data_IF_817920692963
#
_entry.id   IF_817920692963
#
_cell.length_a   1.000
_cell.length_b   1.000
_cell.length_c   1.000
_cell.angle_alpha   90.00
_cell.angle_beta   90.00
_cell.angle_gamma   90.00
#
_symmetry.space_group_name_H-M   'P 1'
#
loop_
_entity.id
_entity.type
_entity.pdbx_description
1 polymer ?
#
# COMPACT_ATOMS: atom_id res chain seq x y z
N UNK A 1 -3.05 -21.82 -24.06
CA UNK A 1 -1.98 -21.80 -22.55
C UNK A 1 -3.06 -22.78 -21.62
N UNK A 2 -2.25 -23.13 -20.69
CA UNK A 2 -2.80 -23.50 -19.13
C UNK A 2 -3.18 -22.20 -18.53
N UNK A 3 -4.03 -22.87 -17.85
CA UNK A 3 -4.54 -21.76 -16.79
C UNK A 3 -3.84 -21.73 -15.96
N UNK A 4 -3.34 -22.76 -15.25
CA UNK A 4 -1.76 -22.45 -14.61
C UNK A 4 -0.71 -21.36 -14.57
N UNK A 5 -0.49 -22.13 -15.84
CA UNK A 5 0.62 -21.38 -16.70
C UNK A 5 0.53 -19.25 -17.07
N UNK A 6 -1.27 -19.08 -17.09
CA UNK A 6 -1.68 -17.76 -17.61
C UNK A 6 -1.57 -17.29 -15.89
N UNK A 7 -1.81 -17.86 -14.85
CA UNK A 7 -2.04 -17.28 -13.61
C UNK A 7 -0.50 -17.03 -13.46
N UNK A 8 0.80 -17.69 -13.77
CA UNK A 8 1.51 -17.70 -13.36
C UNK A 8 2.37 -16.33 -14.43
N UNK A 9 2.49 -16.12 -15.53
CA UNK A 9 2.74 -15.22 -15.98
C UNK A 9 1.95 -13.88 -15.80
N UNK A 10 0.78 -13.80 -14.75
CA UNK A 10 0.30 -12.71 -14.46
C UNK A 10 1.05 -12.53 -13.55
N UNK A 11 0.98 -13.02 -12.21
CA UNK A 11 1.60 -13.28 -10.84
C UNK A 11 3.27 -12.68 -11.72
N UNK A 12 3.76 -12.99 -12.59
CA UNK A 12 5.25 -12.53 -12.81
C UNK A 12 5.15 -11.30 -13.37
N UNK A 13 4.34 -10.61 -14.05
CA UNK A 13 4.00 -9.56 -14.11
C UNK A 13 3.78 -8.54 -12.81
N UNK A 14 2.66 -8.86 -12.44
CA UNK A 14 2.21 -8.03 -10.90
C UNK A 14 3.65 -7.78 -10.18
N UNK A 15 4.30 -8.95 -10.30
CA UNK A 15 5.67 -9.23 -9.13
C UNK A 15 6.81 -8.04 -10.08
N UNK A 16 6.51 -8.04 -10.95
CA UNK A 16 7.72 -6.73 -11.99
C UNK A 16 6.92 -5.71 -11.30
N UNK A 17 5.76 -5.26 -11.81
CA UNK A 17 5.22 -3.76 -11.25
C UNK A 17 5.48 -3.69 -9.88
N UNK A 18 4.94 -4.34 -9.16
CA UNK A 18 5.35 -4.44 -7.28
C UNK A 18 6.94 -3.85 -7.17
N UNK A 19 7.80 -4.56 -7.33
CA UNK A 19 8.75 -4.58 -7.42
C UNK A 19 9.70 -2.91 -8.02
N UNK A 20 8.90 -2.06 -8.44
CA UNK A 20 9.33 -1.08 -9.10
C UNK A 20 9.21 0.12 -7.35
N UNK A 21 10.12 0.48 -7.81
CA UNK A 21 10.21 1.90 -6.13
C UNK A 21 9.15 2.30 -6.17
N UNK A 22 8.48 2.30 -4.73
CA UNK A 22 6.85 3.25 -4.57
C UNK A 22 6.93 4.74 -4.45
N UNK A 23 5.82 4.92 -5.49
CA UNK A 23 6.34 6.75 -6.46
C UNK A 23 6.39 7.49 -4.95
N UNK A 24 7.04 8.81 -5.09
CA UNK A 24 6.97 9.87 -4.00
C UNK A 24 5.79 10.84 -4.35
N UNK A 25 5.49 11.18 -5.73
CA UNK A 25 4.21 11.86 -6.22
C UNK A 25 3.03 11.25 -6.23
N UNK A 26 2.02 12.34 -5.11
CA UNK A 26 0.79 11.88 -4.94
C UNK A 26 0.13 10.86 -5.57
N UNK A 27 0.19 11.42 -7.30
CA UNK A 27 -1.08 11.08 -8.70
C UNK A 27 0.06 10.06 -8.61
N UNK A 28 1.10 9.42 -8.75
CA UNK A 28 1.80 8.21 -8.91
C UNK A 28 1.48 6.97 -8.12
N UNK A 29 1.08 7.79 -6.61
CA UNK A 29 0.73 7.04 -5.77
C UNK A 29 -0.32 6.05 -5.64
N UNK A 30 -1.15 7.14 -5.92
CA UNK A 30 -2.88 6.55 -6.61
C UNK A 30 -2.86 5.99 -7.18
N UNK A 31 -2.02 6.03 -8.31
CA UNK A 31 -2.16 5.22 -9.70
C UNK A 31 -1.62 3.68 -9.76
N UNK A 32 -0.67 3.98 -8.60
CA UNK A 32 0.25 2.69 -8.38
C UNK A 32 -0.82 1.87 -7.65
N UNK A 33 -1.91 2.53 -6.04
CA UNK A 33 -2.15 1.32 -5.59
C UNK A 33 -3.38 1.53 -6.14
N UNK A 34 -4.11 1.69 -7.62
CA UNK A 34 -5.36 1.13 -8.38
C UNK A 34 -4.78 0.10 -8.90
N UNK A 35 -3.53 0.50 -9.46
CA UNK A 35 -3.03 -0.85 -10.66
C UNK A 35 -3.18 -1.82 -9.20
N UNK A 36 -1.96 -1.92 -8.31
CA UNK A 36 -2.11 -2.98 -7.36
C UNK A 36 -3.41 -3.90 -7.59
N UNK A 37 -4.40 -3.00 -6.84
CA UNK A 37 -6.38 -3.21 -6.73
C UNK A 37 -6.73 -3.92 -7.73
N UNK A 38 -6.40 -3.38 -9.12
CA UNK A 38 -6.46 -3.99 -10.55
C UNK A 38 -6.03 -5.38 -10.36
N UNK A 39 -5.01 -5.31 -10.38
CA UNK A 39 -4.29 -6.73 -10.43
C UNK A 39 -4.34 -7.84 -9.36
N UNK A 40 -4.63 -7.56 -8.04
CA UNK A 40 -4.87 -8.36 -7.19
C UNK A 40 -6.76 -8.66 -7.77
N UNK A 41 -8.14 -8.08 -8.14
CA UNK A 41 -9.11 -8.81 -8.32
C UNK A 41 -8.78 -9.18 -9.48
N UNK A 42 -7.91 -9.13 -10.66
CA UNK A 42 -7.80 -9.93 -11.90
C UNK A 42 -7.16 -11.08 -11.50
N UNK A 43 -6.37 -11.74 -10.42
CA UNK A 43 -5.74 -13.02 -9.81
C UNK A 43 -6.82 -13.38 -9.23
N UNK A 44 -7.55 -12.79 -8.10
CA UNK A 44 -8.58 -13.11 -7.67
C UNK A 44 -9.94 -14.21 -8.80
N UNK A 45 -10.13 -13.98 -9.47
CA UNK A 45 -11.11 -14.04 -10.85
C UNK A 45 -10.25 -15.77 -11.56
N UNK A 46 -9.36 -15.23 -12.14
CA UNK A 46 -8.31 -16.61 -12.36
C UNK A 46 -8.21 -17.65 -11.19
N UNK A 47 -8.02 -17.71 -9.85
CA UNK A 47 -8.13 -18.15 -8.73
C UNK A 47 -9.49 -18.75 -8.73
N UNK A 48 -10.76 -18.38 -8.70
CA UNK A 48 -11.90 -18.97 -8.70
C UNK A 48 -12.15 -19.65 -9.93
N UNK A 49 -11.99 -19.19 -11.00
CA UNK A 49 -11.76 -20.29 -12.68
C UNK A 49 -11.02 -21.55 -12.33
N UNK A 50 -10.09 -21.85 -11.30
CA UNK A 50 -9.00 -22.67 -10.83
C UNK A 50 -8.87 -23.48 -9.87
N UNK A 51 -10.28 -22.98 -8.73
CA UNK A 51 -10.54 -23.70 -7.86
C UNK A 51 -11.41 -25.38 -7.83
N UNK A 52 -11.84 -25.30 -9.08
CA UNK A 52 -12.08 -26.87 -9.66
C UNK A 52 -10.86 -27.52 -10.71
N UNK A 53 -9.70 -26.99 -10.69
CA UNK A 53 -9.01 -27.08 -11.65
C UNK A 53 -8.15 -28.66 -11.25
N UNK A 54 -8.06 -29.19 -11.69
CA UNK A 54 -6.74 -30.85 -11.60
C UNK A 54 -5.88 -30.20 -12.76
N UNK A 55 -4.63 -29.96 -11.45
CA UNK A 55 -3.42 -29.77 -12.05
C UNK A 55 -3.18 -31.28 -12.52
N UNK A 56 -2.56 -30.65 -13.69
CA UNK A 56 -1.61 -31.79 -14.97
C UNK A 56 -0.64 -32.23 -14.23
N UNK A 57 0.56 -33.22 -14.48
CA UNK A 57 1.88 -33.45 -14.66
C UNK A 57 2.71 -32.55 -15.19
N UNK A 58 2.14 -32.23 -16.36
CA UNK A 58 3.00 -30.99 -17.07
C UNK A 58 2.94 -29.81 -16.48
N UNK A 59 2.17 -29.14 -15.73
CA UNK A 59 1.92 -27.96 -15.04
C UNK A 59 2.46 -27.51 -13.59
N UNK A 60 2.63 -29.29 -12.96
CA UNK A 60 3.40 -29.59 -11.58
C UNK A 60 4.61 -28.18 -11.52
N UNK A 61 5.30 -27.88 -12.13
CA UNK A 61 6.49 -26.98 -11.98
C UNK A 61 6.17 -25.99 -11.92
N UNK A 62 5.34 -24.95 -12.99
CA UNK A 62 4.45 -24.07 -12.96
C UNK A 62 4.09 -23.81 -11.79
N UNK A 63 2.91 -24.63 -11.55
CA UNK A 63 2.60 -24.62 -9.80
C UNK A 63 3.12 -24.14 -8.83
N UNK A 64 4.32 -25.08 -8.65
CA UNK A 64 5.29 -24.79 -7.53
C UNK A 64 6.20 -23.09 -7.89
N UNK A 65 6.04 -22.68 -9.05
CA UNK A 65 6.81 -21.76 -9.48
C UNK A 65 6.09 -20.04 -8.93
N UNK A 66 4.92 -20.53 -9.01
CA UNK A 66 3.45 -19.48 -8.68
C UNK A 66 3.43 -19.93 -7.36
N UNK A 67 3.56 -20.79 -6.69
CA UNK A 67 3.35 -21.04 -4.79
C UNK A 67 4.56 -19.96 -4.35
N UNK A 68 5.73 -19.96 -5.18
CA UNK A 68 7.12 -19.40 -4.74
C UNK A 68 7.06 -18.38 -5.17
N UNK A 69 6.02 -17.15 -5.74
CA UNK A 69 6.16 -15.92 -6.95
C UNK A 69 5.29 -15.52 -5.87
N UNK A 70 4.10 -16.00 -5.32
CA UNK A 70 3.13 -15.28 -4.28
C UNK A 70 3.71 -15.35 -3.09
N UNK A 71 4.57 -16.25 -2.52
CA UNK A 71 5.28 -15.78 -1.57
C UNK A 71 5.76 -14.50 -1.05
N UNK A 72 6.40 -14.12 -2.66
CA UNK A 72 7.61 -12.73 -2.70
C UNK A 72 6.53 -11.61 -3.33
N UNK A 73 5.82 -11.69 -3.94
CA UNK A 73 4.48 -10.75 -3.77
C UNK A 73 3.43 -10.59 -2.28
N UNK A 74 3.73 -11.55 -1.95
CA UNK A 74 2.91 -11.62 -0.27
C UNK A 74 4.11 -10.51 0.75
N UNK A 75 5.50 -11.06 0.45
CA UNK A 75 6.51 -9.81 1.18
C UNK A 75 6.58 -8.90 0.67
N UNK A 76 6.36 -8.38 -0.60
CA UNK A 76 6.28 -6.81 -1.18
C UNK A 76 5.55 -5.79 -0.90
N UNK A 77 4.14 -6.48 -0.82
CA UNK A 77 2.49 -5.93 -0.74
C UNK A 77 2.48 -5.57 1.17
N UNK A 78 3.46 -6.82 1.81
CA UNK A 78 3.49 -5.97 3.13
C UNK A 78 4.57 -4.59 3.54
N UNK A 79 5.79 -5.01 2.64
CA UNK A 79 6.47 -3.58 2.95
C UNK A 79 5.87 -2.23 2.28
N UNK A 80 4.64 -2.44 0.98
CA UNK A 80 4.24 -1.50 0.46
C UNK A 80 3.21 -0.78 1.54
N UNK A 81 2.45 -1.59 2.16
CA UNK A 81 1.68 -1.13 3.41
C UNK A 81 1.95 -0.80 4.46
N UNK A 82 3.08 -0.87 4.83
CA UNK A 82 4.16 -0.40 5.64
C UNK A 82 4.77 1.39 4.88
N UNK A 83 5.27 1.11 4.04
CA UNK A 83 5.05 2.82 3.34
C UNK A 83 3.70 3.64 3.41
N UNK A 84 2.54 2.85 2.95
CA UNK A 84 1.43 3.37 3.28
C UNK A 84 1.31 3.89 4.55
N UNK A 85 1.41 3.28 5.63
CA UNK A 85 0.74 3.91 7.05
C UNK A 85 1.48 4.20 7.28
N UNK A 86 3.28 4.15 7.06
CA UNK A 86 4.22 5.35 7.45
C UNK A 86 3.61 7.12 7.09
N UNK A 87 3.14 7.01 5.88
CA UNK A 87 2.74 8.70 5.20
C UNK A 87 1.52 8.66 5.95
N UNK A 88 0.99 7.70 6.21
CA UNK A 88 -0.67 8.30 6.90
C UNK A 88 -0.18 8.94 8.55
N UNK A 89 0.60 8.50 9.23
CA UNK A 89 1.11 9.14 10.41
C UNK A 89 1.72 10.15 10.42
N UNK A 90 2.72 10.42 9.28
CA UNK A 90 3.41 11.61 8.57
C UNK A 90 2.70 12.71 8.90
N UNK A 91 1.45 12.42 7.49
CA UNK A 91 0.39 13.34 7.63
C UNK A 91 -0.37 13.88 9.17
N UNK A 92 -0.90 12.98 9.78
CA UNK A 92 -1.44 12.71 10.80
C UNK A 92 -0.46 14.22 11.73
N UNK A 93 0.43 13.62 12.17
CA UNK A 93 1.61 14.39 12.84
C UNK A 93 2.14 15.90 12.14
N UNK A 94 1.94 16.08 10.96
CA UNK A 94 2.13 17.33 9.87
C UNK A 94 0.58 17.90 10.31
N UNK A 95 -0.50 17.65 10.43
CA UNK A 95 -1.97 18.11 10.70
C UNK A 95 -1.75 18.55 12.29
N UNK A 96 -1.74 17.90 13.25
CA UNK A 96 -1.53 18.07 14.47
C UNK A 96 0.06 19.32 14.86
N UNK A 97 0.89 19.07 14.37
CA UNK A 97 1.91 20.36 14.25
C UNK A 97 1.13 22.21 13.73
N UNK A 98 0.92 21.44 12.40
CA UNK A 98 0.12 22.86 12.36
C UNK A 98 -1.01 23.60 13.04
N UNK A 99 -2.01 22.79 13.67
CA UNK A 99 -2.79 22.86 14.66
C UNK A 99 -2.26 23.62 16.05
N UNK A 100 -1.02 23.37 16.30
CA UNK A 100 -0.72 23.53 17.28
C UNK A 100 0.40 25.06 17.11
N UNK A 101 0.56 25.74 16.31
CA UNK A 101 0.74 26.82 15.29
C UNK A 101 -0.07 27.65 14.85
N UNK A 102 -1.20 27.26 14.72
CA UNK A 102 -2.32 28.30 14.64
C UNK A 102 -3.07 28.68 15.59
N UNK A 103 -2.94 28.27 16.85
CA UNK A 103 -3.56 28.28 18.14
C UNK A 103 -2.96 28.70 19.36
N UNK A 104 -1.96 29.48 19.29
CA UNK A 104 -0.55 29.82 20.29
C UNK A 104 -1.43 30.41 21.71
N UNK A 105 -2.57 30.81 21.66
CA UNK A 105 -3.68 31.42 22.59
C UNK A 105 -4.71 30.67 23.01
N UNK A 106 -4.78 29.22 22.60
CA UNK A 106 -5.64 28.23 23.20
C UNK A 106 -5.58 27.66 24.74
N UNK A 107 -4.30 27.86 25.00
CA UNK A 107 -4.24 27.52 27.12
C UNK A 107 -5.25 28.84 27.46
N UNK A 108 -5.32 28.45 28.45
CA UNK A 108 -5.81 28.70 29.35
C UNK A 108 -5.29 30.10 29.51
N UNK A 109 -5.99 31.51 29.59
CA UNK A 109 -5.16 32.46 29.70
C UNK A 109 -5.34 32.64 31.49
N UNK A 110 -4.13 32.55 31.54
CA UNK A 110 -4.11 33.26 33.28
C UNK A 110 -5.03 34.28 33.59
N UNK A 111 -6.16 34.22 34.20
CA UNK A 111 -6.56 35.79 34.45
C UNK A 111 -5.71 36.62 34.67
N UNK A 112 -5.66 37.80 34.21
CA UNK A 112 -5.22 39.73 34.80
C UNK A 112 -3.65 39.41 35.07
N UNK A 113 -3.10 39.96 34.33
CA UNK A 113 -1.50 40.62 34.60
C UNK A 113 -1.60 41.91 33.86
N UNK A 114 -2.39 42.95 34.60
CA UNK A 114 -2.55 44.38 33.86
C UNK A 114 -1.06 44.84 34.01
N UNK A 115 -0.19 45.30 33.04
CA UNK A 115 0.88 45.52 33.31
C UNK A 115 0.67 47.51 33.52
N UNK A 116 0.94 47.83 34.81
CA UNK A 116 0.46 49.36 34.88
C UNK A 116 1.53 49.79 33.94
N UNK A 117 1.38 50.91 33.32
CA UNK A 117 1.74 51.56 32.41
C UNK A 117 2.54 52.78 33.29
N UNK A 118 3.76 52.95 33.99
CA UNK A 118 4.23 54.27 34.51
C UNK A 118 4.89 55.16 33.62
N UNK A 119 4.49 56.10 33.17
CA UNK A 119 4.93 57.45 32.53
C UNK A 119 5.59 58.15 33.60
#
# INVERSE_FOLDING_TARGET
MSKVVELKEQAELFFTEINEAFPEQDEKRAAFILNVEKRLSEREQLLEALADYEIKVEEEQAAKELVELDKQINGRLAEVKGFIQTDIRQLKNKKQNFRKYENPYAGPTPEGIFFDKRE
#
